data_IF_203331083629
#
_entry.id   IF_203331083629
#
_cell.length_a   1.000
_cell.length_b   1.000
_cell.length_c   1.000
_cell.angle_alpha   90.00
_cell.angle_beta   90.00
_cell.angle_gamma   90.00
#
_symmetry.space_group_name_H-M   'P 1'
#
loop_
_entity.id
_entity.type
_entity.pdbx_description
1 polymer ?
#
# COMPACT_ATOMS: atom_id res chain seq x y z
N UNK A 1 -21.29 21.18 4.79
CA UNK A 1 -21.91 20.79 3.57
C UNK A 1 -21.18 21.13 2.29
N UNK A 2 -20.71 20.26 1.34
CA UNK A 2 -20.36 20.60 0.09
C UNK A 2 -21.18 20.22 -0.85
N UNK A 3 -21.67 20.89 -1.73
CA UNK A 3 -22.66 20.66 -3.02
C UNK A 3 -21.56 21.07 -4.33
N UNK A 4 -21.65 19.79 -4.98
CA UNK A 4 -21.63 20.37 -6.46
C UNK A 4 -21.66 19.02 -7.58
N UNK A 5 -22.82 19.84 -7.93
CA UNK A 5 -23.12 18.41 -9.13
C UNK A 5 -23.31 17.36 -9.05
N UNK A 6 -24.50 16.79 -9.69
CA UNK A 6 -25.15 15.52 -9.52
C UNK A 6 -24.32 14.16 -9.13
N UNK A 7 -23.38 13.95 -8.26
CA UNK A 7 -22.50 13.18 -7.18
C UNK A 7 -22.84 13.60 -5.93
N UNK A 8 -23.40 13.04 -4.73
CA UNK A 8 -23.13 13.29 -3.32
C UNK A 8 -21.77 12.81 -2.83
N UNK A 9 -20.84 13.72 -2.27
CA UNK A 9 -20.04 13.37 -1.83
C UNK A 9 -20.04 13.81 -0.44
N UNK A 10 -20.52 12.96 0.20
CA UNK A 10 -20.17 13.06 1.64
C UNK A 10 -19.20 12.66 2.85
N UNK A 11 -18.80 14.17 3.43
CA UNK A 11 -17.80 13.86 4.11
C UNK A 11 -18.39 14.51 5.75
N UNK A 12 -18.21 14.01 6.52
CA UNK A 12 -18.51 14.49 7.90
C UNK A 12 -17.25 13.72 9.00
N UNK A 13 -16.43 14.72 9.49
CA UNK A 13 -15.36 13.96 10.60
C UNK A 13 -16.01 13.52 11.81
N UNK A 14 -16.17 12.75 12.53
CA UNK A 14 -16.74 11.90 13.74
C UNK A 14 -15.54 10.85 13.82
N UNK A 15 -15.03 10.72 15.15
CA UNK A 15 -14.46 9.45 16.04
C UNK A 15 -14.58 7.99 15.18
N UNK A 16 -15.93 8.12 14.85
CA UNK A 16 -16.34 6.55 14.88
C UNK A 16 -15.99 6.22 13.17
N UNK A 17 -15.07 6.76 12.47
CA UNK A 17 -14.96 6.50 11.14
C UNK A 17 -15.46 6.78 10.16
N UNK A 18 -15.05 7.02 8.92
CA UNK A 18 -15.84 7.78 7.49
C UNK A 18 -15.12 6.64 6.54
N UNK A 19 -16.45 6.30 5.88
CA UNK A 19 -16.23 5.86 4.64
C UNK A 19 -16.89 6.70 3.35
N UNK A 20 -15.75 7.49 2.99
CA UNK A 20 -16.21 7.84 1.69
C UNK A 20 -17.05 7.10 0.78
N UNK A 21 -18.39 7.00 -0.17
CA UNK A 21 -18.95 6.42 -1.35
C UNK A 21 -19.52 7.46 -1.93
N UNK A 22 -18.85 7.28 -3.41
CA UNK A 22 -19.50 7.95 -3.93
C UNK A 22 -21.11 7.61 -4.84
N UNK A 23 -21.82 8.33 -4.54
CA UNK A 23 -23.33 8.01 -4.54
C UNK A 23 -23.59 8.50 -6.53
N UNK A 24 -24.32 7.46 -7.40
CA UNK A 24 -24.44 7.95 -8.15
C UNK A 24 -26.11 8.40 -8.34
N UNK A 25 -26.18 9.97 -8.49
CA UNK A 25 -27.80 10.41 -9.02
C UNK A 25 -27.61 11.32 -7.36
N UNK A 26 -28.85 12.06 -7.69
CA UNK A 26 -29.32 13.63 -6.88
C UNK A 26 -29.60 13.33 -5.64
N UNK A 27 -29.64 11.79 -5.20
CA UNK A 27 -30.08 11.36 -4.04
C UNK A 27 -29.40 10.07 -3.60
N UNK A 28 -29.70 9.82 -2.58
CA UNK A 28 -29.05 8.18 -1.95
C UNK A 28 -30.57 7.74 -1.64
N UNK A 29 -30.45 6.15 -2.89
CA UNK A 29 -31.28 5.56 -2.49
C UNK A 29 -31.21 4.33 -1.17
N UNK A 30 -32.03 3.64 -1.22
CA UNK A 30 -31.94 2.45 0.16
C UNK A 30 -30.84 1.79 -0.17
N UNK A 31 -30.47 1.13 -1.47
CA UNK A 31 -29.70 0.43 -1.91
C UNK A 31 -28.03 1.06 -1.81
N UNK A 32 -28.03 2.56 -1.71
CA UNK A 32 -26.83 3.14 -1.52
C UNK A 32 -26.50 3.12 -0.25
N UNK A 33 -27.76 3.49 0.49
CA UNK A 33 -27.48 3.45 2.49
C UNK A 33 -27.13 1.53 2.86
N UNK A 34 -27.59 1.10 2.61
CA UNK A 34 -27.32 -0.17 2.93
C UNK A 34 -25.74 -0.57 2.39
N UNK A 35 -25.66 -0.67 1.08
CA UNK A 35 -24.17 -0.68 0.86
C UNK A 35 -23.30 0.25 1.51
N UNK A 36 -23.26 1.57 1.94
CA UNK A 36 -22.61 2.41 2.70
C UNK A 36 -22.01 1.44 4.19
N UNK A 37 -23.92 1.12 4.43
CA UNK A 37 -24.01 0.82 6.03
C UNK A 37 -22.71 -0.89 6.37
N UNK A 38 -23.19 -1.46 4.90
CA UNK A 38 -21.89 -2.41 4.86
C UNK A 38 -20.50 -2.33 5.13
N UNK A 39 -19.93 -1.96 4.20
CA UNK A 39 -18.75 -1.51 4.07
C UNK A 39 -17.94 -0.57 5.42
N UNK A 40 -19.23 0.15 6.24
CA UNK A 40 -18.66 0.77 7.58
C UNK A 40 -19.08 -0.43 8.46
N UNK A 41 -19.51 -1.26 8.26
CA UNK A 41 -19.65 -2.67 9.29
C UNK A 41 -18.45 -3.62 9.39
N UNK A 42 -18.08 -3.41 7.81
CA UNK A 42 -16.54 -4.17 7.40
C UNK A 42 -15.28 -3.49 8.23
N UNK A 43 -15.21 -2.36 8.18
CA UNK A 43 -14.20 -1.53 8.31
C UNK A 43 -13.97 -1.31 10.13
N UNK A 44 -15.34 -1.39 10.34
CA UNK A 44 -15.40 -1.75 12.04
C UNK A 44 -14.70 -2.63 12.50
N UNK A 45 -15.10 -3.74 11.79
CA UNK A 45 -14.44 -5.01 12.18
C UNK A 45 -12.94 -5.78 12.34
N UNK A 46 -12.58 -4.59 11.24
CA UNK A 46 -10.64 -4.91 11.36
C UNK A 46 -10.22 -4.34 11.82
N UNK A 47 -10.88 -3.21 13.05
CA UNK A 47 -10.39 -1.85 14.15
C UNK A 47 -9.54 -2.94 15.23
N UNK A 48 -8.37 -3.08 15.27
CA UNK A 48 -7.11 -3.11 16.22
C UNK A 48 -6.31 -1.40 16.65
N UNK A 49 -6.98 -1.67 18.30
CA UNK A 49 -6.36 -0.62 18.90
C UNK A 49 -4.65 -0.56 18.76
N UNK A 50 -4.73 1.03 19.03
CA UNK A 50 -3.29 0.81 18.76
C UNK A 50 -3.07 0.93 20.57
N UNK A 51 -2.08 0.10 21.04
CA UNK A 51 -1.42 0.01 22.62
C UNK A 51 -0.24 0.90 22.34
N UNK A 52 0.22 1.71 23.83
CA UNK A 52 1.36 2.63 23.80
C UNK A 52 2.38 1.37 23.85
N UNK A 53 2.30 -0.14 24.50
CA UNK A 53 3.18 -0.54 24.75
C UNK A 53 3.38 -1.60 23.62
N UNK A 54 4.03 -1.21 22.67
CA UNK A 54 4.23 -2.21 21.40
C UNK A 54 4.69 -3.89 21.55
N UNK A 55 5.45 -4.16 22.79
CA UNK A 55 5.50 -5.39 23.01
C UNK A 55 4.30 -5.86 23.66
N UNK A 56 3.32 -5.48 23.96
CA UNK A 56 1.48 -6.40 24.12
C UNK A 56 0.97 -6.42 22.75
N UNK A 57 1.63 -6.51 22.29
CA UNK A 57 1.24 -6.78 20.45
C UNK A 57 1.84 -7.51 20.45
N UNK A 58 1.64 -8.76 20.77
CA UNK A 58 1.70 -10.40 20.89
C UNK A 58 1.52 -11.39 19.34
N UNK A 59 0.43 -10.62 18.42
CA UNK A 59 -0.05 -10.76 17.62
C UNK A 59 0.37 -10.32 16.32
N UNK A 60 1.25 -8.83 16.59
CA UNK A 60 1.82 -8.02 15.97
C UNK A 60 3.11 -8.64 14.39
N UNK A 61 2.74 -8.51 13.59
CA UNK A 61 4.21 -9.02 12.57
C UNK A 61 4.91 -7.60 11.56
N UNK A 62 5.70 -7.89 11.55
CA UNK A 62 6.23 -7.47 10.43
C UNK A 62 6.06 -7.92 9.11
N UNK A 63 5.64 -6.88 7.83
CA UNK A 63 5.09 -7.31 6.59
C UNK A 63 6.02 -6.75 5.54
N UNK A 64 6.96 -5.73 5.98
CA UNK A 64 7.23 -4.81 4.81
C UNK A 64 8.19 -3.40 5.24
N UNK A 65 8.48 -2.83 4.44
CA UNK A 65 8.90 -1.63 4.57
C UNK A 65 8.52 -0.40 3.63
N UNK A 66 8.40 0.92 4.43
CA UNK A 66 7.96 2.18 3.62
C UNK A 66 9.17 3.07 3.52
N UNK A 67 9.36 3.85 2.44
CA UNK A 67 10.39 4.99 2.14
C UNK A 67 9.52 6.38 2.41
N UNK A 68 10.15 6.96 3.50
CA UNK A 68 9.79 8.66 3.52
C UNK A 68 10.80 9.42 4.17
N UNK A 69 9.98 10.75 4.77
CA UNK A 69 10.61 11.47 5.14
C UNK A 69 10.25 11.82 6.50
N UNK A 70 11.29 12.47 7.28
CA UNK A 70 11.34 12.19 8.88
C UNK A 70 9.81 12.38 9.33
N UNK A 71 9.31 13.20 9.28
CA UNK A 71 7.92 13.72 9.81
C UNK A 71 6.86 12.65 9.73
N UNK A 72 6.99 12.37 8.12
CA UNK A 72 5.65 11.24 8.19
C UNK A 72 6.30 9.53 8.98
N UNK A 73 7.45 9.49 9.31
CA UNK A 73 7.71 7.97 9.77
C UNK A 73 7.18 8.49 11.03
N UNK A 74 7.68 9.24 12.12
CA UNK A 74 7.94 9.69 13.60
C UNK A 74 6.47 10.49 13.68
N UNK A 75 5.73 11.25 13.50
CA UNK A 75 4.83 12.37 13.74
C UNK A 75 3.70 11.47 13.57
N UNK A 76 3.42 10.58 12.38
CA UNK A 76 2.46 10.59 11.43
C UNK A 76 2.67 8.83 11.65
N UNK A 77 3.08 8.03 11.32
CA UNK A 77 2.91 6.83 11.19
C UNK A 77 3.43 6.04 12.41
N UNK A 78 4.41 6.69 12.95
CA UNK A 78 4.99 5.75 13.98
C UNK A 78 3.74 6.10 15.22
N UNK A 79 3.11 6.90 15.35
CA UNK A 79 1.17 7.42 15.67
C UNK A 79 0.49 6.66 15.37
N UNK A 80 0.37 5.91 14.32
CA UNK A 80 -0.36 4.89 13.79
C UNK A 80 -1.54 5.54 13.74
N UNK A 81 -1.46 6.62 12.63
CA UNK A 81 -2.07 7.56 11.91
C UNK A 81 -1.76 7.45 10.44
N UNK A 82 -2.84 6.99 9.79
CA UNK A 82 -2.52 7.17 7.85
C UNK A 82 -1.62 8.03 7.47
N UNK A 83 -1.52 8.30 6.14
CA UNK A 83 -0.72 8.95 4.98
C UNK A 83 -1.96 9.95 5.06
N UNK A 84 -1.69 11.32 5.01
CA UNK A 84 -2.13 12.51 4.51
C UNK A 84 -2.54 12.42 2.91
N UNK A 85 -3.35 13.57 2.20
CA UNK A 85 -3.22 13.82 0.93
C UNK A 85 -1.92 14.60 0.58
N UNK A 86 -1.43 14.10 -0.72
CA UNK A 86 0.02 15.10 -0.76
C UNK A 86 -0.49 14.78 -2.26
N UNK A 87 0.36 15.90 -2.61
CA UNK A 87 1.25 16.38 -4.34
C UNK A 87 1.84 15.03 -4.73
N UNK A 88 2.23 14.48 -4.14
CA UNK A 88 2.97 13.21 -4.09
C UNK A 88 2.36 12.19 -5.28
N UNK A 89 3.15 11.47 -6.43
CA UNK A 89 2.36 10.81 -7.18
C UNK A 89 1.90 9.23 -6.73
N UNK A 90 0.61 8.54 -6.57
CA UNK A 90 -0.26 7.57 -6.26
C UNK A 90 -0.78 6.92 -6.93
N UNK A 91 -0.12 5.58 -7.69
CA UNK A 91 -0.99 4.89 -8.45
C UNK A 91 -1.77 4.13 -8.18
N UNK A 92 -2.06 3.94 -6.93
CA UNK A 92 -3.82 3.43 -6.68
C UNK A 92 -4.41 3.97 -5.70
N UNK A 93 -4.22 5.62 -5.78
CA UNK A 93 -4.98 6.65 -4.68
C UNK A 93 -4.55 7.26 -3.11
N UNK A 94 -4.78 7.22 -2.54
CA UNK A 94 -4.21 7.77 -1.27
C UNK A 94 -4.60 6.79 -0.32
N UNK A 95 -2.78 5.82 -0.65
CA UNK A 95 -2.68 4.71 0.71
C UNK A 95 -1.21 4.91 0.65
N UNK A 96 -0.52 4.14 2.19
CA UNK A 96 0.56 4.13 2.17
C UNK A 96 0.94 2.88 1.39
N UNK A 97 2.32 2.91 0.70
CA UNK A 97 2.46 2.70 -0.04
C UNK A 97 3.65 1.47 0.65
N UNK A 98 3.72 0.18 0.47
CA UNK A 98 4.99 -0.84 1.02
C UNK A 98 5.70 -1.93 0.06
N UNK A 99 6.76 -2.21 0.48
CA UNK A 99 7.07 -2.82 -0.16
C UNK A 99 8.07 -4.11 0.33
N UNK A 100 8.40 -5.05 0.36
CA UNK A 100 8.91 -6.59 0.77
C UNK A 100 10.46 -6.12 1.02
N UNK A 101 11.11 -5.41 0.07
CA UNK A 101 12.42 -5.26 0.06
C UNK A 101 12.53 -3.79 0.46
N UNK A 102 13.82 -3.64 1.76
CA UNK A 102 14.20 -2.37 1.92
C UNK A 102 15.15 -1.50 1.25
N UNK A 103 15.75 -2.20 0.14
CA UNK A 103 16.48 -1.65 -1.07
C UNK A 103 14.98 -1.16 -1.73
N UNK A 104 13.99 -1.50 -2.08
CA UNK A 104 13.27 -0.72 -2.50
C UNK A 104 12.30 1.02 -1.98
N UNK A 105 12.29 0.01 -0.47
CA UNK A 105 12.12 1.30 0.07
C UNK A 105 12.99 2.55 0.36
N UNK A 106 14.33 2.01 0.39
CA UNK A 106 15.04 3.39 0.19
C UNK A 106 14.83 4.18 -1.25
N UNK A 107 15.08 3.35 -2.05
CA UNK A 107 14.62 3.97 -3.59
C UNK A 107 13.35 5.33 -3.45
N UNK A 108 12.68 4.34 -2.43
CA UNK A 108 11.31 5.63 -2.66
C UNK A 108 11.52 6.71 -1.62
N UNK A 109 12.23 6.46 -0.49
CA UNK A 109 12.91 7.52 0.63
C UNK A 109 13.68 8.54 -0.52
N UNK A 110 14.24 8.53 -1.53
CA UNK A 110 14.99 9.36 -2.36
C UNK A 110 14.38 9.79 -3.32
N UNK A 111 13.29 8.97 -4.07
CA UNK A 111 12.59 9.46 -5.05
C UNK A 111 11.69 10.78 -4.85
N UNK A 112 11.64 11.86 -5.68
CA UNK A 112 11.42 13.18 -5.56
C UNK A 112 12.08 14.29 -4.63
N UNK A 113 13.05 12.98 -3.68
CA UNK A 113 13.61 14.62 -2.74
C UNK A 113 15.29 13.90 -2.36
N UNK A 114 15.74 13.82 -3.66
CA UNK A 114 16.80 12.73 -3.57
C UNK A 114 18.59 14.65 -3.81
N UNK A 115 18.00 15.28 -3.95
CA UNK A 115 18.47 17.15 -3.50
C UNK A 115 18.73 17.80 -2.35
N UNK A 116 17.39 16.73 -1.59
CA UNK A 116 17.27 17.24 0.55
C UNK A 116 18.35 16.85 1.11
N UNK A 117 18.41 16.76 2.41
CA UNK A 117 19.15 16.75 3.69
C UNK A 117 18.87 15.27 3.85
N UNK A 118 19.89 14.67 5.38
CA UNK A 118 19.36 13.87 5.62
C UNK A 118 18.22 12.85 5.82
N UNK A 119 17.16 14.05 6.39
CA UNK A 119 16.44 14.10 7.43
C UNK A 119 15.25 14.08 6.62
N UNK A 120 15.48 13.19 5.42
CA UNK A 120 14.07 14.04 4.61
C UNK A 120 14.40 12.41 3.95
N UNK A 121 15.28 11.17 4.11
CA UNK A 121 15.16 9.70 3.61
C UNK A 121 15.20 8.81 4.98
N UNK A 122 14.28 8.61 5.10
CA UNK A 122 13.81 7.70 6.66
C UNK A 122 12.90 6.19 5.57
N UNK A 123 13.71 5.29 6.27
CA UNK A 123 13.20 3.85 5.96
C UNK A 123 12.03 3.07 7.54
N UNK A 124 10.97 2.76 7.05
CA UNK A 124 10.17 2.54 8.14
C UNK A 124 9.59 0.75 8.07
N UNK A 125 9.84 0.15 9.28
CA UNK A 125 9.50 -0.92 8.78
C UNK A 125 7.86 -0.93 9.26
N UNK A 126 7.09 -1.90 8.44
CA UNK A 126 5.32 -1.63 8.74
C UNK A 126 5.09 -3.21 9.38
N UNK A 127 4.17 -2.59 10.60
CA UNK A 127 3.72 -3.82 11.46
C UNK A 127 2.00 -3.75 11.30
N UNK A 128 1.04 -5.24 11.05
CA UNK A 128 0.27 -5.33 11.36
C UNK A 128 0.12 -5.32 12.69
N UNK A 129 -1.12 -5.06 13.31
CA UNK A 129 -1.22 -5.06 14.61
C UNK A 129 -1.54 -6.41 15.30
N UNK A 130 -2.37 -6.74 14.18
CA UNK A 130 -3.26 -8.44 14.61
C UNK A 130 -3.42 -9.47 13.52
N UNK A 131 -2.02 -10.27 13.09
CA UNK A 131 -2.01 -10.98 12.08
C UNK A 131 -3.41 -11.72 11.56
N UNK A 132 -3.92 -12.38 12.82
CA UNK A 132 -5.27 -12.88 12.27
C UNK A 132 -6.09 -12.09 11.55
N UNK A 133 -6.38 -11.35 12.13
CA UNK A 133 -7.26 -10.10 11.11
C UNK A 133 -6.72 -9.74 9.71
N UNK A 134 -5.04 -10.02 10.02
CA UNK A 134 -4.47 -9.15 8.41
C UNK A 134 -5.07 -10.79 7.60
N UNK A 135 -5.02 -11.75 7.81
CA UNK A 135 -5.29 -12.74 6.73
C UNK A 135 -6.61 -12.86 7.11
N UNK A 136 -7.21 -12.56 7.22
CA UNK A 136 -9.02 -12.73 7.28
C UNK A 136 -9.17 -11.72 6.17
N UNK A 137 -8.87 -10.34 5.86
CA UNK A 137 -8.50 -9.35 5.06
C UNK A 137 -8.44 -9.76 3.42
N UNK A 138 -9.78 -9.17 2.54
CA UNK A 138 -9.25 -8.96 1.27
C UNK A 138 -7.81 -8.64 0.72
N UNK A 139 -6.97 -9.56 0.16
CA UNK A 139 -6.06 -9.00 -0.52
C UNK A 139 -5.78 -8.96 -2.16
N UNK A 140 -5.78 -8.90 -3.18
CA UNK A 140 -5.93 -8.91 -4.17
C UNK A 140 -4.85 -8.58 -5.15
N UNK A 141 -4.17 -9.47 -5.73
CA UNK A 141 -2.59 -9.32 -6.74
C UNK A 141 -2.65 -9.07 -8.16
N UNK A 142 -2.87 -7.64 -8.28
CA UNK A 142 -2.95 -7.12 -9.93
C UNK A 142 -2.11 -7.17 -10.58
N UNK A 143 -2.59 -7.65 -12.12
CA UNK A 143 -0.82 -7.84 -12.89
C UNK A 143 -0.88 -5.90 -13.18
N UNK A 144 0.25 -5.43 -13.33
CA UNK A 144 0.66 -3.96 -13.27
C UNK A 144 -0.10 -3.64 -14.99
N UNK A 145 -0.22 -4.53 -16.55
CA UNK A 145 -0.36 -4.26 -17.42
C UNK A 145 -1.51 -4.49 -17.44
N UNK A 146 -3.03 -4.44 -16.56
CA UNK A 146 -4.39 -5.06 -16.68
C UNK A 146 -5.63 -4.12 -16.91
N UNK A 147 -6.82 -4.48 -16.55
CA UNK A 147 -8.32 -4.11 -17.02
C UNK A 147 -8.08 -2.91 -15.62
N UNK A 148 -7.97 -3.13 -14.54
CA UNK A 148 -7.47 -2.37 -13.51
C UNK A 148 -5.93 -1.86 -14.18
N UNK A 149 -6.81 -0.67 -14.15
CA UNK A 149 -5.43 0.42 -14.50
C UNK A 149 -5.21 1.51 -13.14
N UNK A 150 -3.68 1.54 -12.97
CA UNK A 150 -3.52 2.63 -12.14
C UNK A 150 -4.18 3.81 -12.12
N UNK A 151 -4.37 4.69 -11.23
CA UNK A 151 -4.75 6.44 -11.44
C UNK A 151 -3.19 6.77 -12.42
N UNK A 152 -3.09 7.26 -13.59
CA UNK A 152 -2.17 8.26 -14.25
C UNK A 152 -0.91 8.97 -13.01
N UNK A 153 -0.45 8.95 -12.76
CA UNK A 153 0.99 9.95 -12.32
C UNK A 153 0.50 10.85 -12.36
N UNK A 154 0.43 11.91 -11.84
CA UNK A 154 0.89 13.55 -11.68
C UNK A 154 -0.06 14.56 -12.45
N UNK A 155 -1.63 13.88 -12.86
CA UNK A 155 -2.58 14.59 -12.96
C UNK A 155 -3.40 15.11 -12.03
N UNK A 156 -3.51 16.79 -11.83
CA UNK A 156 -4.25 16.76 -10.82
C UNK A 156 -5.89 16.65 -10.80
N UNK A 157 -5.95 15.95 -10.25
CA UNK A 157 -7.80 15.18 -10.37
C UNK A 157 -8.02 16.03 -9.05
N UNK A 158 -9.47 16.51 -10.08
CA UNK A 158 -10.33 17.06 -8.61
C UNK A 158 -11.19 16.17 -7.65
N UNK A 159 -11.56 16.02 -6.34
CA UNK A 159 -11.91 14.74 -5.51
C UNK A 159 -12.68 14.36 -6.14
N UNK A 160 -13.59 14.72 -7.21
CA UNK A 160 -14.76 13.77 -7.84
C UNK A 160 -14.25 12.65 -8.76
N UNK A 161 -13.11 13.41 -9.45
CA UNK A 161 -12.91 12.19 -10.39
C UNK A 161 -12.08 10.84 -9.83
N UNK A 162 -11.00 11.69 -8.46
CA UNK A 162 -10.41 10.54 -7.78
C UNK A 162 -11.69 9.42 -6.91
N UNK A 163 -12.81 10.00 -6.28
CA UNK A 163 -13.57 9.26 -5.90
C UNK A 163 -14.38 8.36 -7.16
N UNK A 164 -15.01 8.76 -8.21
CA UNK A 164 -14.83 7.77 -9.52
C UNK A 164 -13.94 7.07 -9.74
N UNK A 165 -12.88 7.44 -10.17
CA UNK A 165 -11.78 6.33 -10.33
C UNK A 165 -11.75 5.49 -9.46
N UNK A 166 -11.40 5.50 -7.81
CA UNK A 166 -11.54 4.56 -7.21
C UNK A 166 -13.11 3.57 -6.97
N UNK A 167 -14.27 4.62 -7.42
CA UNK A 167 -15.64 3.65 -6.97
C UNK A 167 -15.59 2.78 -8.54
N UNK A 168 -14.61 2.91 -9.79
CA UNK A 168 -14.77 2.07 -10.68
C UNK A 168 -13.58 1.02 -10.27
N UNK A 169 -13.04 0.92 -9.81
CA UNK A 169 -12.12 0.00 -9.12
C UNK A 169 -12.47 -0.46 -8.47
N UNK A 170 -13.06 -0.51 -7.75
CA UNK A 170 -13.87 -1.23 -6.31
C UNK A 170 -14.92 -2.47 -7.14
N UNK A 171 -15.45 -1.46 -7.92
CA UNK A 171 -16.45 -2.78 -9.03
C UNK A 171 -16.02 -3.41 -9.57
N UNK A 172 -14.73 -3.09 -10.35
CA UNK A 172 -13.79 -3.92 -10.88
C UNK A 172 -13.16 -5.31 -10.20
N UNK A 173 -12.81 -4.58 -9.03
CA UNK A 173 -12.11 -5.39 -7.77
C UNK A 173 -13.24 -6.41 -7.24
N UNK A 174 -14.13 -6.43 -7.26
CA UNK A 174 -15.15 -6.86 -6.65
C UNK A 174 -15.84 -8.23 -7.79
N UNK A 175 -15.77 -7.13 -9.01
CA UNK A 175 -16.03 -8.48 -10.32
C UNK A 175 -15.27 -9.27 -10.41
N UNK A 176 -13.96 -9.00 -10.33
CA UNK A 176 -12.92 -10.30 -11.01
C UNK A 176 -12.69 -11.28 -10.01
N UNK A 177 -12.35 -10.33 -8.63
CA UNK A 177 -11.81 -11.11 -7.63
C UNK A 177 -12.80 -11.20 -6.18
N UNK A 178 -14.18 -11.13 -6.50
CA UNK A 178 -15.14 -11.38 -5.29
C UNK A 178 -14.59 -10.99 -4.18
N UNK A 179 -13.81 -9.52 -3.85
CA UNK A 179 -13.31 -8.72 -3.18
C UNK A 179 -14.23 -7.17 -2.89
N UNK A 180 -14.34 -7.36 -1.80
CA UNK A 180 -15.19 -6.25 -1.32
C UNK A 180 -14.31 -5.39 -0.02
N UNK A 181 -14.66 -4.01 -0.17
CA UNK A 181 -13.69 -3.13 0.59
C UNK A 181 -14.07 -3.28 2.22
N UNK A 182 -13.54 -3.41 3.18
CA UNK A 182 -11.82 -3.06 2.65
C UNK A 182 -11.10 -4.41 1.95
N UNK A 183 -10.05 -3.83 1.12
CA UNK A 183 -9.26 -4.88 0.76
C UNK A 183 -7.78 -4.19 0.40
N UNK A 184 -6.52 -4.79 0.27
CA UNK A 184 -5.39 -4.19 0.37
C UNK A 184 -5.41 -4.55 -1.47
N UNK A 185 -4.37 -3.90 -1.73
CA UNK A 185 -3.57 -3.79 -3.96
C UNK A 185 -2.63 -4.61 -3.56
N UNK A 186 -2.20 -5.17 -4.23
CA UNK A 186 -0.36 -6.11 -4.05
C UNK A 186 0.04 -6.18 -6.08
N UNK A 187 1.07 -5.37 -6.12
CA UNK A 187 1.48 -5.24 -7.81
C UNK A 187 2.89 -5.22 -7.28
N UNK A 188 3.09 -6.02 -8.98
CA UNK A 188 4.73 -5.81 -9.46
C UNK A 188 4.83 -4.48 -10.04
N UNK A 189 6.32 -4.01 -9.79
CA UNK A 189 6.34 -2.74 -11.12
C UNK A 189 7.74 -3.05 -11.47
N UNK A 190 7.71 -2.95 -12.97
CA UNK A 190 9.30 -2.89 -13.50
C UNK A 190 9.55 -0.90 -12.84
N UNK A 191 10.97 -0.91 -12.21
CA UNK A 191 11.38 -0.10 -12.07
C UNK A 191 11.69 1.05 -13.21
N UNK A 192 11.29 2.47 -12.88
CA UNK A 192 10.92 3.71 -14.26
C UNK A 192 12.10 3.93 -14.43
N UNK A 193 12.51 4.41 -15.91
CA UNK A 193 14.00 5.16 -16.36
C UNK A 193 14.72 5.64 -15.33
N UNK A 194 13.44 6.13 -14.31
CA UNK A 194 14.68 6.77 -12.73
C UNK A 194 15.34 6.05 -12.24
N UNK A 195 15.40 4.83 -12.45
CA UNK A 195 16.24 4.26 -11.35
C UNK A 195 18.05 3.98 -12.29
N UNK A 196 17.94 4.76 -13.25
CA UNK A 196 19.26 4.66 -14.26
C UNK A 196 19.89 5.71 -13.93
N UNK A 197 19.97 6.29 -12.72
CA UNK A 197 20.59 7.65 -12.26
C UNK A 197 21.93 6.80 -11.76
N UNK A 198 23.29 7.89 -12.24
CA UNK A 198 24.01 7.08 -11.99
C UNK A 198 24.32 7.40 -10.22
N UNK A 199 23.77 8.26 -9.87
CA UNK A 199 24.33 8.30 -8.14
C UNK A 199 23.47 7.07 -7.96
N UNK A 200 23.05 6.01 -8.47
CA UNK A 200 22.34 4.61 -8.25
C UNK A 200 23.55 3.54 -8.53
N UNK A 201 24.60 3.70 -9.16
CA UNK A 201 25.51 2.73 -9.45
C UNK A 201 26.78 3.12 -8.36
N UNK A 202 26.89 1.06 -8.06
CA UNK A 202 27.30 0.92 -7.03
C UNK A 202 26.62 0.79 -5.64
N UNK A 203 25.90 1.25 -5.99
CA UNK A 203 24.86 1.10 -3.97
C UNK A 203 23.65 -0.45 -4.31
N UNK A 204 22.94 -0.61 -3.23
CA UNK A 204 21.84 -1.53 -3.25
C UNK A 204 21.02 -1.60 -4.36
N UNK A 205 20.93 -0.50 -4.60
CA UNK A 205 19.94 -0.01 -5.76
C UNK A 205 20.28 -0.39 -7.37
N UNK A 206 21.48 -0.18 -7.63
CA UNK A 206 21.80 -0.58 -9.13
C UNK A 206 21.73 -2.06 -9.17
N UNK A 207 21.49 -2.65 -8.35
CA UNK A 207 21.23 -4.18 -8.27
C UNK A 207 19.93 -4.53 -8.91
N UNK A 208 18.52 -3.72 -8.51
CA UNK A 208 17.45 -4.01 -9.07
C UNK A 208 16.93 -3.27 -9.85
N UNK A 209 18.11 -2.30 -10.67
CA UNK A 209 17.68 -1.38 -11.75
C UNK A 209 16.66 -2.16 -13.21
N UNK A 210 16.74 -3.81 -13.46
CA UNK A 210 15.68 -4.45 -14.39
C UNK A 210 14.54 -5.19 -13.94
N UNK A 211 14.92 -5.72 -12.33
CA UNK A 211 14.07 -6.30 -11.31
C UNK A 211 12.76 -5.51 -11.32
N UNK A 212 11.46 -6.31 -11.65
CA UNK A 212 10.55 -6.24 -10.69
C UNK A 212 10.31 -6.19 -9.02
N UNK A 213 9.66 -5.19 -8.68
CA UNK A 213 9.69 -5.23 -7.31
C UNK A 213 7.81 -5.47 -6.77
N UNK A 214 7.87 -5.88 -5.87
CA UNK A 214 6.73 -6.01 -5.30
C UNK A 214 6.26 -4.80 -4.32
N UNK A 215 4.99 -3.94 -4.47
CA UNK A 215 4.68 -2.71 -3.97
C UNK A 215 2.99 -3.62 -3.61
N UNK A 216 2.50 -3.11 -2.39
CA UNK A 216 1.00 -3.16 -1.51
C UNK A 216 1.41 -1.64 -1.27
N UNK A 217 -0.55 -1.39 -1.85
CA UNK A 217 -1.19 -0.45 -1.49
C UNK A 217 -2.00 -0.62 -0.28
N UNK A 218 -1.91 0.45 1.14
CA UNK A 218 -2.99 -0.10 1.87
C UNK A 218 -3.44 1.58 1.84
N UNK A 219 -4.82 1.18 2.02
CA UNK A 219 -5.71 2.62 2.21
C UNK A 219 -6.24 2.79 3.43
N UNK A 220 -6.49 3.98 3.54
CA UNK A 220 -6.09 5.10 4.96
C UNK A 220 -7.50 4.06 6.14
N UNK A 221 -8.27 3.33 5.98
CA UNK A 221 -9.15 2.99 6.80
C UNK A 221 -8.64 1.55 6.99
N UNK A 222 -7.69 0.78 6.34
CA UNK A 222 -6.87 -0.09 6.74
C UNK A 222 -5.89 -0.08 7.44
N UNK A 223 -4.84 1.52 7.36
CA UNK A 223 -3.81 2.03 7.95
C UNK A 223 -4.16 1.97 9.29
N UNK A 224 -5.15 2.84 9.29
CA UNK A 224 -5.63 3.37 10.74
C UNK A 224 -6.22 2.30 11.93
N UNK A 225 -6.92 1.03 11.49
CA UNK A 225 -7.36 0.05 11.92
C UNK A 225 -6.50 -0.69 12.26
N UNK A 226 -5.69 -1.35 11.43
CA UNK A 226 -4.85 -2.38 11.55
C UNK A 226 -3.32 -2.54 11.86
N UNK A 227 -2.47 -1.18 11.61
CA UNK A 227 -1.28 -0.59 11.23
C UNK A 227 -0.51 0.00 11.81
N UNK A 228 0.46 -0.12 12.13
CA UNK A 228 1.65 0.65 12.98
C UNK A 228 2.84 0.83 12.13
N UNK A 229 3.98 1.53 12.67
CA UNK A 229 5.41 1.69 11.70
C UNK A 229 6.20 1.96 12.89
N UNK A 230 7.36 1.83 12.42
CA UNK A 230 8.71 1.64 13.22
C UNK A 230 10.04 2.27 12.30
N UNK A 231 10.25 3.45 12.58
CA UNK A 231 11.43 3.81 11.83
C UNK A 231 12.45 3.21 12.78
N UNK A 232 13.32 2.87 11.32
CA UNK A 232 14.65 2.17 11.53
C UNK A 232 15.64 3.28 11.52
N UNK A 233 16.53 2.97 12.53
CA UNK A 233 17.83 3.46 13.41
C UNK A 233 18.80 4.47 12.29
N UNK A 234 18.75 3.59 11.44
CA UNK A 234 20.07 3.95 9.93
C UNK A 234 18.71 4.89 9.13
N UNK A 235 19.19 6.28 8.69
CA UNK A 235 18.46 6.89 8.23
C UNK A 235 18.82 6.25 6.54
N UNK A 236 18.02 6.45 5.26
CA UNK A 236 18.13 5.97 4.37
C UNK A 236 19.24 6.73 3.10
N UNK A 237 19.25 7.63 3.50
CA UNK A 237 20.76 8.57 2.69
C UNK A 237 22.35 8.15 3.48
N UNK A 238 22.58 7.46 4.25
CA UNK A 238 23.73 6.90 4.71
C UNK A 238 23.87 5.99 3.83
N UNK A 239 23.07 4.99 3.76
CA UNK A 239 22.96 3.45 3.15
C UNK A 239 23.20 3.89 1.80
N UNK A 240 22.71 5.11 1.39
CA UNK A 240 23.12 5.23 -0.82
C UNK A 240 24.04 6.27 -1.01
N UNK A 241 24.79 6.87 -0.15
CA UNK A 241 26.08 7.56 -0.32
C UNK A 241 27.11 6.74 0.15
N UNK A 242 26.94 5.53 0.91
CA UNK A 242 27.90 4.79 1.54
C UNK A 242 28.56 3.55 0.42
N UNK A 243 29.24 3.96 -0.31
CA UNK A 243 29.55 3.14 -1.94
C UNK A 243 30.07 2.17 -1.01
N UNK A 244 30.83 1.78 0.57
CA UNK A 244 31.20 0.71 0.94
C UNK A 244 30.41 -0.27 1.41
N UNK A 245 29.21 0.00 1.38
CA UNK A 245 27.91 -0.61 1.49
C UNK A 245 27.19 -0.85 0.65
N UNK A 246 27.47 -2.17 -0.14
CA UNK A 246 26.62 -3.16 -1.22
C UNK A 246 25.66 -3.86 -0.83
N UNK A 247 25.52 -3.86 0.44
CA UNK A 247 24.50 -4.71 0.72
C UNK A 247 23.41 -3.44 2.02
N UNK A 248 22.04 -3.68 2.25
CA UNK A 248 21.58 -3.85 3.14
C UNK A 248 21.89 -4.56 4.90
N UNK A 249 21.67 -3.63 6.23
CA UNK A 249 21.96 -4.47 6.89
C UNK A 249 21.25 -5.85 7.14
N UNK A 250 21.49 -6.87 7.64
CA UNK A 250 21.59 -8.15 8.00
C UNK A 250 19.91 -8.42 8.19
N UNK A 251 20.26 -7.77 9.56
CA UNK A 251 18.68 -7.42 10.14
C UNK A 251 17.21 -6.90 9.78
N UNK A 252 17.73 -6.62 8.66
CA UNK A 252 17.15 -5.61 7.30
C UNK A 252 16.28 -7.28 6.33
N UNK A 253 16.02 -8.03 6.82
CA UNK A 253 15.47 -9.36 5.49
C UNK A 253 13.92 -8.64 5.06
N UNK A 254 14.54 -9.32 4.02
CA UNK A 254 13.59 -9.62 2.85
C UNK A 254 12.18 -10.17 2.91
N UNK A 255 11.29 -9.79 2.79
CA UNK A 255 9.77 -10.44 3.30
C UNK A 255 9.55 -11.46 2.16
N UNK A 256 9.91 -11.36 0.66
CA UNK A 256 9.58 -12.38 -0.25
C UNK A 256 8.16 -12.61 -0.36
N UNK A 257 6.90 -11.72 -1.09
CA UNK A 257 6.07 -11.55 -0.80
C UNK A 257 5.46 -12.40 -1.81
N UNK A 258 6.14 -12.93 -2.68
CA UNK A 258 5.89 -13.70 -4.21
C UNK A 258 5.99 -15.50 -4.05
N UNK A 259 6.35 -15.69 -2.46
CA UNK A 259 7.26 -17.16 -2.73
C UNK A 259 6.42 -17.58 -1.20
N UNK A 260 6.45 -17.16 0.04
CA UNK A 260 6.72 -17.34 1.23
C UNK A 260 5.19 -16.91 1.84
N UNK A 261 4.31 -16.10 1.34
CA UNK A 261 3.02 -15.35 1.90
C UNK A 261 1.88 -15.28 1.19
N UNK A 262 2.45 -15.80 -0.20
CA UNK A 262 0.84 -15.57 -1.23
C UNK A 262 -0.34 -15.91 -0.45
N UNK A 263 0.03 -17.50 0.04
CA UNK A 263 -1.38 -18.31 0.53
C UNK A 263 -1.83 -18.34 1.95
N UNK A 264 -0.50 -17.84 2.94
CA UNK A 264 -0.46 -17.70 4.72
C UNK A 264 -1.95 -16.80 4.35
N UNK A 265 -1.47 -15.40 3.48
CA UNK A 265 -2.51 -14.03 3.53
C UNK A 265 -3.62 -13.82 2.73
N UNK A 266 -3.70 -15.26 2.18
CA UNK A 266 -5.06 -15.50 1.22
C UNK A 266 -5.25 -14.73 0.04
N UNK A 267 -4.06 -14.15 -0.28
CA UNK A 267 -4.08 -13.78 -1.45
C UNK A 267 -5.22 -14.08 -2.68
N UNK A 268 -6.01 -13.15 -3.75
CA UNK A 268 -6.31 -13.56 -4.47
C UNK A 268 -5.62 -13.36 -5.88
N UNK A 269 -5.40 -14.32 -6.53
CA UNK A 269 -4.57 -13.66 -8.12
C UNK A 269 -5.06 -14.61 -9.08
N UNK A 270 -5.41 -13.59 -9.85
CA UNK A 270 -5.42 -13.39 -11.59
C UNK A 270 -4.74 -14.86 -12.41
N UNK A 271 -5.22 -14.88 -13.16
CA UNK A 271 -4.88 -15.81 -14.64
C UNK A 271 -3.78 -14.52 -15.45
N UNK A 272 -4.57 -13.44 -15.06
CA UNK A 272 -3.40 -12.41 -16.22
C UNK A 272 -2.10 -12.22 -15.19
N UNK A 273 -2.83 -12.31 -13.79
CA UNK A 273 -1.03 -11.85 -12.82
C UNK A 273 0.07 -13.00 -13.07
N UNK A 274 -0.95 -14.82 -13.19
CA UNK A 274 0.20 -15.71 -13.38
C UNK A 274 0.93 -15.64 -14.54
N UNK A 275 0.47 -15.16 -15.61
CA UNK A 275 0.80 -14.60 -17.22
C UNK A 275 1.57 -13.87 -17.21
N UNK A 276 1.34 -12.70 -16.40
CA UNK A 276 2.56 -11.50 -16.28
C UNK A 276 3.49 -12.16 -15.76
N UNK A 277 3.61 -12.33 -14.38
CA UNK A 277 4.85 -13.44 -14.05
C UNK A 277 5.49 -14.32 -15.03
N UNK A 278 5.27 -15.16 -15.20
CA UNK A 278 5.37 -16.21 -16.26
C UNK A 278 6.29 -15.33 -17.60
N UNK A 279 5.59 -14.55 -18.34
CA UNK A 279 6.31 -13.24 -19.08
C UNK A 279 7.37 -13.08 -18.45
N UNK A 280 7.44 -12.39 -17.26
CA UNK A 280 9.02 -11.93 -16.60
C UNK A 280 10.01 -13.12 -15.99
N UNK A 281 9.50 -14.44 -15.91
CA UNK A 281 10.27 -15.74 -15.83
C UNK A 281 10.36 -15.23 -14.16
N UNK A 282 9.14 -15.00 -13.66
CA UNK A 282 9.03 -14.99 -12.30
C UNK A 282 7.91 -16.13 -11.88
N UNK A 283 8.13 -16.34 -10.32
CA UNK A 283 7.34 -17.72 -9.94
C UNK A 283 6.82 -17.23 -8.97
N UNK A 284 5.22 -16.90 -8.60
CA UNK A 284 4.17 -16.84 -8.10
C UNK A 284 4.02 -18.78 -7.45
N UNK A 285 4.30 -18.82 -6.18
CA UNK A 285 4.36 -19.95 -5.78
C UNK A 285 3.10 -19.98 -4.46
N UNK A 286 1.92 -20.44 -5.72
CA UNK A 286 0.40 -20.54 -5.43
C UNK A 286 0.77 -22.06 -4.60
N UNK A 287 0.73 -22.21 -2.98
CA UNK A 287 0.52 -23.72 -2.91
C UNK A 287 -1.05 -23.90 -3.18
N UNK A 288 -0.85 -25.47 -4.02
CA UNK A 288 -2.18 -25.46 -4.32
C UNK A 288 -3.37 -26.02 -3.03
N UNK A 289 -4.69 -25.61 -2.74
CA UNK A 289 -4.94 -25.62 -1.80
C UNK A 289 -5.74 -27.07 -2.66
N UNK A 290 -5.97 -28.01 -2.03
CA UNK A 290 -6.67 -29.04 -2.40
C UNK A 290 -8.11 -28.53 -1.80
N UNK A 291 -8.59 -28.68 -3.13
CA UNK A 291 -9.95 -28.81 -3.29
C UNK A 291 -11.05 -29.41 -3.27
N UNK A 292 -10.55 -29.97 -2.14
CA UNK A 292 -12.01 -30.87 -1.25
C UNK A 292 -13.34 -30.31 -1.30
#
# INVERSE_FOLDING_TARGET
MVRVGTSLIVATRSETGVTFEKVQGPSISNDDFMRGLETWRRNTKIRIPLVKQLHLMTKARAIGYVGTDRRTAYDIYYQGLRREKSDRPSRWGHGMYITDDPVIACFYSWLGRGDKGANEHWISRVYVRDYTVWQSLNKVWIPEKGIIKPMPDNEPKTDLEMAQSQYDRDNKIQELYGANKPYILMSKHVPRKRFSNPIYEGTPLGNIKDKRFNEMAIFPQIQDALFYVVPLEDNAYGLMLDNSKKKMPEAWKHYHWDTDVIDDWNVKVSNDTIDECTRHKEVLVLKAVDKK
#
